data_IF_293401039209
#
_entry.id   IF_293401039209
#
_cell.length_a   1.000
_cell.length_b   1.000
_cell.length_c   1.000
_cell.angle_alpha   90.00
_cell.angle_beta   90.00
_cell.angle_gamma   90.00
#
_symmetry.space_group_name_H-M   'P 1'
#
loop_
_entity.id
_entity.type
_entity.pdbx_description
1 polymer ?
#
# COMPACT_ATOMS: atom_id res chain seq x y z
N UNK A 1 3.69 36.73 -0.14
CA UNK A 1 2.94 35.44 -0.39
C UNK A 1 3.46 34.67 -0.26
N UNK A 2 3.08 33.33 0.49
CA UNK A 2 4.03 32.47 0.87
C UNK A 2 3.48 31.52 -0.75
N UNK A 3 4.02 30.10 -1.40
CA UNK A 3 4.02 29.46 -2.40
C UNK A 3 3.07 28.78 -1.96
N UNK A 4 1.89 28.89 -3.07
CA UNK A 4 0.39 27.97 -2.95
C UNK A 4 0.51 26.54 -3.06
N UNK A 5 0.88 25.83 -1.82
CA UNK A 5 1.20 24.34 -2.62
C UNK A 5 0.52 23.54 -3.25
N UNK A 6 0.99 23.05 -4.46
CA UNK A 6 -0.25 22.33 -5.38
C UNK A 6 -0.21 21.16 -4.63
N UNK A 7 -1.76 20.86 -4.04
CA UNK A 7 -1.83 19.60 -3.47
C UNK A 7 -1.99 18.68 -4.69
N UNK A 8 -1.38 17.50 -5.22
CA UNK A 8 -1.41 16.96 -5.94
C UNK A 8 -2.62 15.71 -5.55
N UNK A 9 -3.44 16.20 -6.57
CA UNK A 9 -4.94 15.13 -6.05
C UNK A 9 -4.35 13.64 -5.80
N UNK A 10 -3.96 13.13 -6.65
CA UNK A 10 -3.35 12.00 -6.45
C UNK A 10 -2.22 11.66 -7.30
N UNK A 11 -1.30 10.47 -7.35
CA UNK A 11 0.04 9.56 -7.80
C UNK A 11 -0.67 8.50 -8.13
N UNK A 12 0.10 8.00 -9.30
CA UNK A 12 -0.10 6.81 -9.86
C UNK A 12 1.18 5.80 -9.26
N UNK A 13 0.88 4.64 -9.39
CA UNK A 13 1.58 3.54 -8.45
C UNK A 13 3.24 3.87 -9.18
N UNK A 14 3.13 3.90 -10.49
CA UNK A 14 4.62 4.00 -11.36
C UNK A 14 4.91 4.75 -11.44
N UNK A 15 4.33 6.06 -10.84
CA UNK A 15 4.96 7.49 -10.77
C UNK A 15 5.82 7.47 -9.11
N UNK A 16 4.89 7.27 -8.20
CA UNK A 16 5.36 6.51 -6.98
C UNK A 16 6.54 5.76 -6.73
N UNK A 17 6.59 4.20 -7.68
CA UNK A 17 7.89 3.59 -7.50
C UNK A 17 9.04 4.25 -8.04
N UNK A 18 8.91 4.64 -9.26
CA UNK A 18 9.84 5.71 -10.26
C UNK A 18 10.27 7.15 -9.42
N UNK A 19 9.72 7.26 -8.44
CA UNK A 19 10.24 9.01 -8.09
C UNK A 19 11.00 8.19 -7.00
N UNK A 20 10.89 7.37 -6.13
CA UNK A 20 10.68 7.14 -4.57
C UNK A 20 11.51 5.37 -4.11
N UNK A 21 11.32 4.62 -5.25
CA UNK A 21 11.26 3.13 -5.49
C UNK A 21 12.76 3.29 -5.36
N UNK A 22 13.99 3.70 -4.97
CA UNK A 22 15.34 3.49 -4.53
C UNK A 22 15.44 3.94 -3.54
N UNK A 23 15.00 5.09 -3.15
CA UNK A 23 15.36 5.54 -1.72
C UNK A 23 14.50 5.03 -0.85
N UNK A 24 13.06 4.27 -1.11
CA UNK A 24 12.49 3.08 0.06
C UNK A 24 12.73 1.88 -0.38
N UNK A 25 13.87 1.53 -0.91
CA UNK A 25 14.66 -0.03 -1.30
C UNK A 25 13.28 -1.17 -1.82
N UNK A 26 12.50 -0.25 -2.68
CA UNK A 26 10.89 -0.72 -3.21
C UNK A 26 11.45 -2.44 -4.38
N UNK A 27 11.39 -3.14 -4.52
CA UNK A 27 11.27 -4.43 -5.11
C UNK A 27 10.30 -4.45 -5.65
N UNK A 28 10.05 -4.44 -7.30
CA UNK A 28 9.01 -5.28 -7.55
C UNK A 28 9.21 -6.49 -7.63
N UNK A 29 7.93 -7.39 -6.81
CA UNK A 29 8.55 -8.92 -6.67
C UNK A 29 7.10 -9.71 -7.92
N UNK A 30 6.14 -9.30 -8.57
CA UNK A 30 5.16 -9.59 -9.49
C UNK A 30 5.99 -9.02 -11.26
N UNK A 31 5.22 -9.31 -11.92
CA UNK A 31 5.06 -8.55 -13.31
C UNK A 31 4.39 -7.01 -13.11
N UNK A 32 4.79 -6.46 -13.62
CA UNK A 32 4.17 -4.71 -13.44
C UNK A 32 2.74 -4.39 -14.11
N UNK A 33 1.64 -5.19 -12.86
CA UNK A 33 0.52 -5.13 -12.92
C UNK A 33 -0.35 -3.90 -12.10
N UNK A 34 -1.10 -3.50 -12.76
CA UNK A 34 -1.81 -1.75 -11.94
C UNK A 34 -1.12 -1.47 -11.68
N UNK A 35 -0.06 -0.49 -12.28
CA UNK A 35 1.02 0.40 -11.86
C UNK A 35 0.27 2.14 -12.43
N UNK A 36 -0.65 2.11 -13.10
CA UNK A 36 -1.70 2.98 -13.65
C UNK A 36 -2.91 3.45 -12.70
N UNK A 37 -2.96 2.50 -11.80
CA UNK A 37 -3.74 2.50 -10.61
C UNK A 37 -3.40 4.02 -9.55
N UNK A 38 -4.16 4.48 -9.86
CA UNK A 38 -4.10 5.96 -8.57
C UNK A 38 -3.67 5.47 -7.30
N UNK A 39 -2.94 6.22 -6.32
CA UNK A 39 -2.79 6.59 -4.65
C UNK A 39 -3.71 7.30 -4.63
N UNK A 40 -4.93 7.05 -3.84
CA UNK A 40 -6.18 8.31 -3.40
C UNK A 40 -5.19 8.74 -2.12
N UNK A 41 -5.04 8.37 -1.00
CA UNK A 41 -5.11 8.65 0.50
C UNK A 41 -3.51 8.39 0.00
N UNK A 42 -2.85 9.34 1.09
CA UNK A 42 -1.26 9.36 0.87
C UNK A 42 -1.07 8.41 2.31
N UNK A 43 -1.98 8.12 3.38
CA UNK A 43 -1.88 7.06 4.07
C UNK A 43 -1.69 5.63 4.07
N UNK A 44 -1.17 5.57 4.88
CA UNK A 44 -0.78 3.50 5.03
C UNK A 44 -2.22 3.17 5.57
N UNK A 45 -2.17 1.90 5.24
CA UNK A 45 -3.40 0.81 6.15
C UNK A 45 -2.36 -0.42 6.04
N UNK A 46 -2.47 -1.02 7.42
CA UNK A 46 -2.08 -2.26 8.15
C UNK A 46 -3.48 -3.19 8.17
N UNK A 47 -3.59 -4.22 7.27
CA UNK A 47 -4.57 -4.97 7.32
C UNK A 47 -4.94 -6.41 8.17
N UNK A 48 -4.34 -5.77 9.60
CA UNK A 48 -4.76 -7.04 10.52
C UNK A 48 -5.92 -7.83 11.07
N UNK A 49 -7.27 -6.68 11.40
CA UNK A 49 -8.41 -7.25 11.29
C UNK A 49 -8.69 -7.93 9.78
N UNK A 50 -8.53 -7.02 8.77
CA UNK A 50 -9.02 -7.66 7.60
C UNK A 50 -8.08 -9.30 7.13
N UNK A 51 -7.28 -9.34 8.17
CA UNK A 51 -6.49 -10.81 7.38
C UNK A 51 -7.22 -11.76 8.87
N UNK A 52 -7.86 -11.07 9.83
CA UNK A 52 -8.41 -11.99 10.82
C UNK A 52 -10.49 -12.12 9.90
N UNK A 53 -11.02 -11.83 9.20
CA UNK A 53 -12.08 -12.04 8.15
C UNK A 53 -12.27 -10.42 8.61
N UNK A 54 -12.26 -9.01 9.41
CA UNK A 54 -13.35 -7.93 9.35
C UNK A 54 -12.84 -7.13 8.65
N UNK A 55 -13.88 -6.75 7.43
CA UNK A 55 -13.61 -5.29 6.35
C UNK A 55 -14.52 -4.26 6.83
N UNK A 56 -15.20 -4.31 8.27
CA UNK A 56 -16.19 -3.36 7.71
C UNK A 56 -15.59 -1.70 7.92
N UNK A 57 -14.21 -1.74 8.08
CA UNK A 57 -13.62 -0.67 7.83
C UNK A 57 -12.40 -0.79 7.13
N UNK A 58 -12.26 -1.64 6.31
CA UNK A 58 -11.18 -1.60 5.50
C UNK A 58 -10.61 -0.37 3.97
N UNK A 59 -9.50 0.01 4.74
CA UNK A 59 -9.19 1.73 3.94
C UNK A 59 -8.96 0.89 2.52
N UNK A 60 -9.38 0.68 1.72
CA UNK A 60 -8.65 -0.17 0.11
C UNK A 60 -7.92 1.03 -0.99
N UNK A 61 -8.82 2.54 -0.28
CA UNK A 61 -7.72 3.30 -0.88
C UNK A 61 -6.77 3.74 -0.98
N UNK A 62 -5.84 3.34 0.39
CA UNK A 62 -4.52 3.21 1.00
C UNK A 62 -3.32 2.13 0.42
N UNK A 63 -2.09 2.56 0.42
CA UNK A 63 -1.34 1.57 0.25
C UNK A 63 -1.54 0.64 1.49
N UNK A 64 -1.44 -0.30 1.01
CA UNK A 64 -1.25 -1.61 2.10
C UNK A 64 -0.34 -2.14 2.39
N UNK A 65 0.13 -2.16 3.41
CA UNK A 65 1.16 -2.73 3.83
C UNK A 65 1.07 -4.09 4.92
N UNK A 66 2.17 -4.62 4.64
CA UNK A 66 2.19 -5.92 5.31
C UNK A 66 3.69 -6.10 5.79
N UNK A 67 3.61 -6.10 7.23
CA UNK A 67 4.93 -6.13 8.04
C UNK A 67 4.62 -7.25 9.16
N UNK A 68 6.07 -7.13 10.03
CA UNK A 68 6.39 -8.26 11.10
C UNK A 68 4.94 -8.84 11.50
N UNK A 69 3.99 -8.27 11.82
CA UNK A 69 3.25 -8.70 12.73
C UNK A 69 1.93 -9.26 11.73
N UNK A 70 1.29 -8.81 10.95
CA UNK A 70 0.99 -9.43 9.19
C UNK A 70 1.55 -10.54 8.98
N UNK A 71 2.61 -10.80 8.58
CA UNK A 71 3.26 -12.11 8.03
C UNK A 71 3.59 -13.04 9.35
N UNK A 72 3.45 -12.25 10.94
CA UNK A 72 3.88 -13.32 11.81
C UNK A 72 2.11 -14.46 11.71
N UNK A 73 1.09 -13.30 11.67
CA UNK A 73 -0.49 -14.29 11.99
C UNK A 73 -0.53 -15.37 10.55
N UNK A 74 -0.05 -14.31 9.06
CA UNK A 74 -0.16 -15.50 8.04
C UNK A 74 0.68 -16.74 7.86
N UNK A 75 1.84 -16.56 8.87
CA UNK A 75 2.65 -17.84 9.24
C UNK A 75 2.05 -18.89 9.86
N UNK A 76 1.19 -18.24 10.89
CA UNK A 76 0.59 -19.28 11.92
C UNK A 76 -1.26 -19.79 11.53
N UNK A 77 -1.34 -19.41 9.82
CA UNK A 77 -2.30 -19.69 9.19
C UNK A 77 -2.31 -21.21 8.97
N UNK A 78 -3.21 -22.37 9.17
CA UNK A 78 -2.93 -23.59 8.56
C UNK A 78 -2.58 -23.81 7.22
N UNK A 79 -1.82 -24.43 6.27
CA UNK A 79 -1.93 -24.60 4.75
C UNK A 79 -3.16 -24.93 4.31
N UNK A 80 -3.57 -23.98 3.09
CA UNK A 80 -4.77 -24.57 2.70
C UNK A 80 -6.23 -23.93 2.64
N UNK A 81 -5.99 -22.56 3.97
CA UNK A 81 -6.99 -21.53 4.08
C UNK A 81 -6.25 -20.25 3.10
#
# INVERSE_FOLDING_TARGET
>A
MPPRVKTVASITVEKFFESHGEALGLQLLSEKVGFDRPIRESAMNRPGLALAGFFSYFAWKRVQVLGNSELSYLKKLPDGM
#
